data_IF_127686508900
#
_entry.id   IF_127686508900
#
_cell.length_a   1.000
_cell.length_b   1.000
_cell.length_c   1.000
_cell.angle_alpha   90.00
_cell.angle_beta   90.00
_cell.angle_gamma   90.00
#
_symmetry.space_group_name_H-M   'P 1'
#
loop_
_entity.id
_entity.type
_entity.pdbx_description
1 polymer ?
#
# COMPACT_ATOMS: atom_id res chain seq x y z
N UNK A 1 -11.38 -1.14 24.03
CA UNK A 1 -10.33 -1.30 23.07
C UNK A 1 -9.24 -1.59 24.12
N UNK A 2 -8.34 -3.10 23.82
CA UNK A 2 -7.64 -3.67 24.55
C UNK A 2 -6.30 -3.59 24.05
N UNK A 3 -5.21 -2.88 24.01
CA UNK A 3 -3.85 -2.98 23.58
C UNK A 3 -2.93 -4.17 24.28
N UNK A 4 -2.63 -5.18 23.58
CA UNK A 4 -1.96 -6.11 24.14
C UNK A 4 -0.24 -5.67 23.47
N UNK A 5 0.55 -5.12 24.50
CA UNK A 5 2.22 -5.00 23.90
C UNK A 5 2.28 -6.23 25.27
N UNK A 6 3.72 -6.90 24.04
CA UNK A 6 4.72 -7.75 24.64
C UNK A 6 5.70 -7.23 25.24
N UNK A 7 6.32 -7.51 26.69
CA UNK A 7 6.86 -6.94 27.30
C UNK A 7 8.12 -6.98 27.41
N UNK A 8 8.98 -6.85 25.90
CA UNK A 8 10.55 -7.60 25.61
C UNK A 8 10.90 -6.55 24.58
N UNK A 9 11.31 -5.41 24.79
CA UNK A 9 12.33 -4.59 23.88
C UNK A 9 11.61 -4.42 22.39
N UNK A 10 11.75 -2.83 22.39
CA UNK A 10 12.16 -1.78 21.22
C UNK A 10 11.52 -0.67 21.63
N UNK A 11 12.26 0.56 22.33
CA UNK A 11 11.65 2.03 22.62
C UNK A 11 11.48 2.76 20.93
N UNK A 12 12.53 2.40 19.97
CA UNK A 12 13.23 3.10 18.85
C UNK A 12 11.72 2.72 17.45
N UNK A 13 10.76 1.83 17.81
CA UNK A 13 9.83 1.56 16.76
C UNK A 13 8.95 2.33 17.00
N UNK A 14 8.09 2.58 17.97
CA UNK A 14 6.94 3.49 18.06
C UNK A 14 6.60 4.96 17.30
N UNK A 15 8.24 5.70 17.62
CA UNK A 15 8.33 6.94 17.03
C UNK A 15 7.90 6.84 15.19
N UNK A 16 8.70 5.99 14.58
CA UNK A 16 8.82 5.94 12.83
C UNK A 16 7.26 5.34 12.48
N UNK A 17 6.81 4.28 13.28
CA UNK A 17 5.65 4.18 13.23
C UNK A 17 4.47 5.08 13.23
N UNK A 18 4.59 5.93 14.10
CA UNK A 18 3.48 6.88 14.34
C UNK A 18 3.78 8.38 13.17
N UNK A 19 4.83 8.47 12.85
CA UNK A 19 5.76 9.34 11.95
C UNK A 19 5.11 8.71 10.38
N UNK A 20 4.66 7.54 10.34
CA UNK A 20 4.72 7.09 9.21
C UNK A 20 3.09 7.13 9.04
N UNK A 21 2.15 7.11 10.06
CA UNK A 21 0.84 6.98 9.97
C UNK A 21 0.49 8.07 10.11
N UNK A 22 0.58 9.04 10.36
CA UNK A 22 0.80 10.82 10.35
C UNK A 22 0.94 11.13 8.93
N UNK A 23 1.68 10.93 8.58
CA UNK A 23 2.21 10.68 7.19
C UNK A 23 1.21 10.14 5.58
N UNK A 24 0.71 9.00 6.36
CA UNK A 24 -0.47 8.24 5.33
C UNK A 24 -1.56 9.21 5.66
N UNK A 25 -2.58 9.60 7.01
CA UNK A 25 -3.20 10.56 7.05
C UNK A 25 -3.75 11.61 6.38
N UNK A 26 -2.46 12.36 6.74
CA UNK A 26 -2.54 13.77 6.10
C UNK A 26 -2.05 13.85 4.63
N UNK A 27 -1.45 13.12 3.80
CA UNK A 27 -1.14 13.24 2.50
C UNK A 27 -1.73 12.54 1.65
N UNK A 28 -2.17 11.38 1.76
CA UNK A 28 -2.91 10.28 0.71
C UNK A 28 -4.21 10.31 0.90
N UNK A 29 -4.26 9.96 2.09
CA UNK A 29 -6.17 9.90 2.29
C UNK A 29 -6.90 11.17 2.15
N UNK A 30 -7.96 10.84 1.24
CA UNK A 30 -8.95 11.42 0.94
C UNK A 30 -10.50 10.88 0.64
N UNK A 31 -11.29 12.00 -0.10
CA UNK A 31 -12.73 11.15 -0.14
C UNK A 31 -12.68 10.24 -1.69
N UNK A 32 -11.56 10.31 -2.44
CA UNK A 32 -11.37 9.17 -3.15
C UNK A 32 -10.42 8.41 -2.88
N UNK A 33 -9.31 8.08 -2.16
CA UNK A 33 -8.15 7.11 -1.76
C UNK A 33 -8.85 6.96 0.32
N UNK A 34 -9.47 5.68 0.43
CA UNK A 34 -9.90 5.99 1.99
C UNK A 34 -9.11 4.90 2.55
N UNK A 35 -8.19 4.57 1.95
CA UNK A 35 -7.30 3.38 2.73
C UNK A 35 -5.94 2.69 2.36
N UNK A 36 -4.73 3.03 2.96
CA UNK A 36 -3.21 2.40 2.26
C UNK A 36 -2.94 1.78 3.27
N UNK A 37 -2.01 0.60 2.38
CA UNK A 37 -1.59 -0.48 3.46
C UNK A 37 0.16 -0.54 2.65
N UNK A 38 1.00 0.22 3.11
CA UNK A 38 2.44 -0.16 2.48
C UNK A 38 2.86 -1.48 3.00
N UNK A 39 3.60 -2.53 2.29
CA UNK A 39 4.10 -4.19 2.44
C UNK A 39 5.79 -3.77 2.23
N UNK A 40 6.64 -4.56 2.78
CA UNK A 40 7.94 -4.43 2.29
C UNK A 40 8.04 -6.11 1.31
N UNK A 41 9.36 -5.82 1.18
CA UNK A 41 10.13 -6.87 -0.19
C UNK A 41 9.48 -8.24 0.00
N UNK A 42 8.72 -8.83 1.30
CA UNK A 42 8.75 -10.17 1.84
C UNK A 42 6.86 -10.27 1.68
N UNK A 43 6.22 -8.82 0.95
CA UNK A 43 4.50 -8.57 1.78
C UNK A 43 3.97 -8.58 2.88
N UNK A 44 5.45 -8.16 4.00
CA UNK A 44 4.91 -8.19 5.42
C UNK A 44 4.63 -6.94 5.62
N UNK A 45 3.11 -6.74 6.24
CA UNK A 45 2.25 -5.40 6.22
C UNK A 45 3.58 -4.23 7.23
N UNK A 46 3.79 -3.29 6.55
CA UNK A 46 4.57 -2.30 7.57
C UNK A 46 3.61 -1.38 8.48
N UNK A 47 2.69 -0.83 7.69
CA UNK A 47 1.36 -0.33 7.97
C UNK A 47 0.65 -0.27 7.36
N UNK A 48 -0.71 0.39 7.58
CA UNK A 48 -1.76 0.54 6.94
C UNK A 48 -2.49 1.22 7.42
N UNK A 49 -3.55 1.80 6.70
CA UNK A 49 -4.83 2.85 7.54
C UNK A 49 -5.58 2.25 6.57
N UNK A 50 -6.88 1.50 7.43
CA UNK A 50 -7.90 0.80 6.40
C UNK A 50 -9.45 1.40 7.34
N UNK A 51 -10.16 2.01 6.41
CA UNK A 51 -11.35 2.37 6.62
C UNK A 51 -12.27 1.15 7.03
N UNK A 52 -12.95 1.38 8.43
CA UNK A 52 -13.98 0.28 9.11
C UNK A 52 -14.47 -0.82 7.65
N UNK A 53 -14.67 -0.38 6.41
CA UNK A 53 -15.49 -1.06 6.31
C UNK A 53 -14.92 -2.61 5.12
N UNK A 54 -13.35 -2.17 5.20
CA UNK A 54 -12.19 -2.87 4.90
C UNK A 54 -11.56 -3.64 6.21
N UNK A 55 -11.52 -5.01 6.16
CA UNK A 55 -11.19 -6.15 7.05
C UNK A 55 -9.69 -6.16 6.75
N UNK A 56 -9.28 -6.90 7.95
CA UNK A 56 -7.92 -7.54 7.42
C UNK A 56 -8.02 -8.77 6.55
N UNK A 57 -9.09 -9.79 6.55
CA UNK A 57 -9.25 -10.85 5.57
C UNK A 57 -9.44 -9.76 4.25
N UNK A 58 -9.77 -9.04 3.89
CA UNK A 58 -9.65 -8.24 2.84
C UNK A 58 -7.99 -8.02 2.45
N UNK A 59 -7.49 -7.18 3.01
CA UNK A 59 -5.81 -7.07 3.28
C UNK A 59 -5.37 -8.32 2.90
N UNK A 60 -5.54 -9.63 3.19
CA UNK A 60 -4.82 -10.90 2.94
C UNK A 60 -4.98 -11.35 1.72
N UNK A 61 -6.66 -10.98 1.09
CA UNK A 61 -6.92 -11.43 -0.17
C UNK A 61 -5.83 -10.74 -1.28
N UNK A 62 -5.81 -9.52 -1.16
CA UNK A 62 -5.42 -8.55 -1.92
C UNK A 62 -3.81 -8.12 -1.62
N UNK A 63 -3.17 -8.90 -0.46
CA UNK A 63 -1.47 -9.01 -0.50
C UNK A 63 -1.41 -10.31 -1.37
N UNK A 64 -2.05 -11.25 -0.89
CA UNK A 64 -2.08 -12.71 -1.80
C UNK A 64 -1.43 -12.27 -3.59
N UNK A 65 -2.47 -11.47 -4.07
CA UNK A 65 -1.96 -10.48 -5.64
C UNK A 65 -0.89 -10.68 -6.36
N UNK A 66 -0.08 -10.18 -4.59
CA UNK A 66 1.34 -9.55 -5.21
C UNK A 66 2.11 -10.92 -5.52
N UNK A 67 1.84 -11.94 -4.82
CA UNK A 67 3.05 -13.04 -5.32
C UNK A 67 2.53 -13.37 -7.06
N UNK A 68 1.14 -13.37 -7.50
CA UNK A 68 0.60 -13.24 -8.96
C UNK A 68 1.17 -12.09 -9.40
N UNK A 69 1.07 -10.70 -9.43
CA UNK A 69 1.93 -10.04 -9.76
C UNK A 69 3.71 -10.22 -9.95
N UNK A 70 4.39 -10.95 -8.90
CA UNK A 70 5.34 -10.98 -8.95
C UNK A 70 5.69 -12.21 -10.14
N UNK A 71 5.17 -13.16 -10.34
CA UNK A 71 4.76 -14.15 -11.31
C UNK A 71 4.64 -13.62 -12.93
N UNK A 72 3.40 -12.35 -12.99
CA UNK A 72 3.45 -11.14 -13.82
C UNK A 72 4.62 -10.94 -14.68
N UNK A 73 5.45 -10.29 -13.84
CA UNK A 73 6.67 -9.48 -13.92
C UNK A 73 7.90 -10.03 -14.48
N UNK A 74 8.05 -11.51 -13.51
CA UNK A 74 8.86 -12.61 -13.92
C UNK A 74 9.10 -12.88 -15.68
N UNK A 75 7.83 -13.22 -16.04
CA UNK A 75 7.16 -13.46 -17.32
C UNK A 75 6.85 -12.47 -18.09
N UNK A 76 6.88 -11.43 -18.41
CA UNK A 76 6.92 -10.37 -18.95
C UNK A 76 7.90 -10.18 -20.19
N UNK A 77 7.36 -9.92 -21.35
CA UNK A 77 8.13 -9.82 -22.42
C UNK A 77 8.82 -7.71 -22.46
N UNK A 78 10.30 -7.84 -22.31
CA UNK A 78 10.65 -7.07 -22.29
C UNK A 78 10.35 -5.70 -23.23
N UNK A 79 10.02 -6.13 -24.60
CA UNK A 79 9.31 -5.03 -25.36
C UNK A 79 8.53 -4.34 -24.50
N UNK A 80 7.81 -4.55 -23.73
CA UNK A 80 6.53 -4.12 -23.01
C UNK A 80 7.02 -2.27 -21.67
N UNK A 81 8.01 -2.12 -21.73
CA UNK A 81 9.12 -1.39 -20.81
C UNK A 81 8.31 -2.02 -19.35
N UNK A 82 8.66 -1.43 -18.40
CA UNK A 82 8.44 -1.96 -16.72
C UNK A 82 7.33 -1.83 -16.25
N UNK A 83 7.53 -2.57 -15.77
CA UNK A 83 5.48 -2.61 -14.72
C UNK A 83 5.33 -1.98 -13.78
N UNK A 84 4.36 -0.64 -14.20
CA UNK A 84 3.77 0.44 -13.36
C UNK A 84 3.36 -0.19 -12.22
N UNK A 85 1.74 -0.52 -12.49
CA UNK A 85 1.15 -0.96 -11.46
C UNK A 85 -0.28 -2.12 -11.74
N UNK A 86 -1.12 -2.59 -11.15
CA UNK A 86 -2.20 -3.21 -11.19
C UNK A 86 -3.39 -2.47 -10.85
N UNK A 87 -4.80 -2.69 -11.00
CA UNK A 87 -5.48 -2.51 -10.65
C UNK A 87 -7.00 -3.32 -10.81
N UNK A 88 -7.18 -3.64 -9.32
CA UNK A 88 -8.26 -4.64 -9.03
C UNK A 88 -9.57 -3.75 -9.12
N UNK A 89 -10.73 -4.39 -9.91
CA UNK A 89 -12.20 -3.58 -9.49
C UNK A 89 -13.21 -4.26 -8.99
N UNK A 90 -13.29 -4.01 -7.60
CA UNK A 90 -14.05 -4.94 -6.79
C UNK A 90 -15.69 -3.92 -7.01
N UNK A 91 -16.99 -4.43 -6.74
CA UNK A 91 -18.14 -3.77 -6.85
C UNK A 91 -18.20 -2.79 -5.77
N UNK A 92 -17.65 -2.72 -5.06
CA UNK A 92 -17.88 -1.58 -3.34
C UNK A 92 -16.44 -0.87 -3.63
N UNK A 93 -15.41 -0.72 -4.41
CA UNK A 93 -14.02 -0.19 -4.31
C UNK A 93 -12.75 -1.01 -5.55
N UNK A 94 -12.25 0.21 -5.55
CA UNK A 94 -11.06 -0.21 -6.73
C UNK A 94 -9.81 -0.37 -5.55
N UNK A 95 -8.45 -1.34 -6.03
CA UNK A 95 -7.43 -1.55 -5.32
C UNK A 95 -6.53 -1.16 -6.20
N UNK A 96 -5.63 -0.02 -6.28
CA UNK A 96 -4.33 0.08 -7.07
C UNK A 96 -3.08 -1.08 -6.38
N UNK A 97 -2.30 -1.62 -6.91
CA UNK A 97 -0.87 -2.03 -6.42
C UNK A 97 -0.19 -1.61 -6.69
N UNK A 98 0.70 -1.08 -6.62
CA UNK A 98 1.87 0.03 -7.14
C UNK A 98 3.46 -0.50 -6.69
N UNK A 99 3.90 -1.33 -6.84
CA UNK A 99 5.37 -1.17 -6.66
C UNK A 99 6.31 0.13 -6.14
N UNK A 100 6.95 0.29 -4.85
CA UNK A 100 7.72 1.29 -4.23
C UNK A 100 8.64 1.61 -5.32
N UNK A 101 9.11 2.98 -5.43
CA UNK A 101 10.27 3.36 -6.14
C UNK A 101 11.46 3.21 -5.76
N UNK A 102 11.99 2.34 -4.80
CA UNK A 102 12.76 2.09 -4.14
C UNK A 102 13.10 0.28 -4.60
N UNK A 103 12.08 -0.19 -5.02
CA UNK A 103 12.05 -1.83 -5.47
C UNK A 103 11.71 -2.81 -3.60
N UNK A 104 11.47 -2.17 -3.20
CA UNK A 104 12.02 -2.71 -1.76
C UNK A 104 10.24 -2.92 -0.96
N UNK A 105 9.04 -3.00 -1.82
CA UNK A 105 8.41 -3.17 -1.36
C UNK A 105 6.89 -3.18 -2.28
N UNK A 106 5.90 -3.25 -1.36
CA UNK A 106 4.92 -2.77 -2.35
C UNK A 106 3.81 -1.70 -1.50
N UNK A 107 3.10 -0.65 -2.14
CA UNK A 107 1.86 0.13 -1.85
C UNK A 107 0.39 0.10 -2.60
N UNK A 108 -0.13 -0.31 -1.62
CA UNK A 108 -1.70 -0.64 -2.14
C UNK A 108 -2.51 0.41 -1.56
N UNK A 109 -3.63 0.58 -2.60
CA UNK A 109 -4.59 1.86 -2.27
C UNK A 109 -5.51 1.45 -2.41
N UNK A 110 -6.70 1.95 -1.18
CA UNK A 110 -8.13 1.64 -1.43
C UNK A 110 -8.68 2.91 -2.25
N UNK A 111 -9.24 2.50 -3.58
CA UNK A 111 -10.03 3.75 -3.68
C UNK A 111 -11.44 3.72 -3.99
N UNK A 112 -12.59 5.05 -3.51
CA UNK A 112 -13.63 4.71 -3.58
C UNK A 112 -13.82 4.41 -5.07
N UNK A 113 -15.02 3.52 -5.69
CA UNK A 113 -15.65 3.19 -6.96
C UNK A 113 -15.86 4.05 -7.56
N UNK A 114 -16.44 5.17 -7.38
CA UNK A 114 -16.52 6.43 -8.32
C UNK A 114 -15.47 7.12 -9.13
N UNK A 115 -14.86 6.83 -8.42
CA UNK A 115 -13.31 7.51 -8.56
C UNK A 115 -12.19 6.65 -9.67
N UNK A 116 -11.34 7.10 -10.73
CA UNK A 116 -10.47 6.92 -11.71
C UNK A 116 -9.27 6.56 -10.52
N UNK A 117 -8.49 5.38 -10.59
CA UNK A 117 -7.21 5.21 -9.99
C UNK A 117 -6.38 6.18 -10.72
N UNK A 118 -6.37 6.16 -12.07
CA UNK A 118 -5.94 6.68 -13.19
C UNK A 118 -5.71 8.62 -13.38
N UNK A 119 -6.48 8.86 -12.79
CA UNK A 119 -6.29 10.42 -12.03
C UNK A 119 -5.69 11.09 -10.81
N UNK A 120 -5.50 9.22 -9.85
CA UNK A 120 -4.83 9.72 -8.47
C UNK A 120 -3.72 9.12 -8.90
N UNK A 121 -3.04 9.13 -10.23
CA UNK A 121 -1.44 8.51 -10.10
C UNK A 121 -0.84 9.47 -9.78
N UNK A 122 -0.49 10.62 -10.18
CA UNK A 122 0.23 12.01 -9.75
C UNK A 122 0.60 11.68 -8.31
N UNK A 123 -0.43 11.81 -7.35
CA UNK A 123 -0.83 11.85 -6.36
C UNK A 123 -0.16 10.59 -5.46
N UNK A 124 -0.43 9.60 -5.91
CA UNK A 124 -0.15 8.11 -5.28
C UNK A 124 1.45 7.98 -5.79
N UNK A 125 2.17 8.52 -6.91
CA UNK A 125 3.17 8.64 -7.02
C UNK A 125 4.30 9.26 -6.74
N UNK A 126 3.94 10.51 -5.98
CA UNK A 126 4.41 11.56 -5.18
C UNK A 126 4.55 11.09 -3.75
N UNK A 127 3.40 10.47 -3.12
CA UNK A 127 3.08 9.79 -1.52
C UNK A 127 4.29 8.38 -2.34
N UNK A 128 4.11 7.83 -2.80
CA UNK A 128 5.22 6.39 -2.80
C UNK A 128 6.55 6.43 -2.92
N UNK A 129 7.22 7.70 -3.88
CA UNK A 129 8.57 8.56 -3.65
C UNK A 129 8.58 8.75 -2.22
N UNK A 130 8.03 9.89 -1.63
CA UNK A 130 8.54 10.50 -0.41
C UNK A 130 8.25 8.51 1.04
N UNK A 131 7.44 7.92 0.34
CA UNK A 131 7.49 6.63 1.52
C UNK A 131 8.94 5.93 1.32
N UNK A 132 9.24 6.05 0.00
CA UNK A 132 10.59 4.66 -0.43
C UNK A 132 11.85 5.87 0.21
N UNK A 133 11.72 7.12 0.07
CA UNK A 133 13.01 7.78 1.12
C UNK A 133 12.96 7.79 2.25
N UNK A 134 11.59 7.69 3.48
CA UNK A 134 11.34 7.23 4.62
C UNK A 134 11.64 5.93 5.05
N UNK A 135 11.93 4.70 4.37
CA UNK A 135 11.79 3.63 4.29
C UNK A 135 13.77 2.98 3.93
N UNK A 136 14.35 3.72 4.04
CA UNK A 136 15.92 3.68 3.73
C UNK A 136 16.73 3.81 4.37
#
# INVERSE_FOLDING_TARGET
MVIYISPHRKENKTSMATDLKRVIVSEIINEAIHGVTILDEMGVPLIHHLPNTLTAKTLRQVTNLIEIINIIKQNQDEGLGDFNYVVVKYANYKVGIFELPNKKGWLIVFVNPLWHVENLLPKIRQFAHKISQSLT
#
